data_IF_747602503767
#
_entry.id   IF_747602503767
#
_cell.length_a   1.000
_cell.length_b   1.000
_cell.length_c   1.000
_cell.angle_alpha   90.00
_cell.angle_beta   90.00
_cell.angle_gamma   90.00
#
_symmetry.space_group_name_H-M   'P 1'
#
loop_
_entity.id
_entity.type
_entity.pdbx_description
1 polymer ?
#
# COMPACT_ATOMS: atom_id res chain seq x y z
N UNK A 1 3.01 12.74 11.82
CA UNK A 1 1.79 13.67 10.56
C UNK A 1 2.00 13.88 9.43
N UNK A 2 1.43 13.32 8.42
CA UNK A 2 1.96 12.86 7.11
C UNK A 2 1.02 14.01 6.26
N UNK A 3 0.79 15.38 7.12
CA UNK A 3 -0.09 16.49 6.61
C UNK A 3 0.82 17.44 6.35
N UNK A 4 2.17 17.71 5.79
CA UNK A 4 2.46 18.63 5.52
C UNK A 4 1.69 19.70 4.14
N UNK A 5 1.84 21.04 4.15
CA UNK A 5 1.55 21.60 2.97
C UNK A 5 1.72 21.10 1.46
N UNK A 6 0.86 20.18 0.55
CA UNK A 6 0.67 20.02 -0.37
C UNK A 6 0.81 18.47 -0.47
N UNK A 7 1.28 17.36 0.89
CA UNK A 7 1.11 16.11 0.65
C UNK A 7 -0.45 15.69 0.81
N UNK A 8 -0.35 14.40 -0.32
CA UNK A 8 -1.76 13.27 -0.48
C UNK A 8 -1.88 12.56 0.76
N UNK A 9 -2.67 12.46 1.07
CA UNK A 9 -2.74 10.75 2.00
C UNK A 9 -4.35 10.27 1.70
N UNK A 10 -4.30 9.00 1.61
CA UNK A 10 -5.59 8.42 1.54
C UNK A 10 -5.49 6.89 2.61
N UNK A 11 -6.53 6.41 3.12
CA UNK A 11 -6.85 5.18 3.43
C UNK A 11 -7.89 4.97 3.46
N UNK A 12 -7.86 3.11 3.16
CA UNK A 12 -9.17 2.39 2.63
C UNK A 12 -9.27 1.23 3.75
N UNK A 13 -10.37 0.74 3.76
CA UNK A 13 -10.89 -0.69 4.64
C UNK A 13 -12.00 -1.57 4.32
N UNK A 14 -11.80 -2.53 4.50
CA UNK A 14 -12.32 -3.73 4.78
C UNK A 14 -12.56 -4.61 5.61
N UNK A 15 -13.23 -5.14 6.13
CA UNK A 15 -13.77 -6.03 7.08
C UNK A 15 -13.99 -7.46 6.40
N UNK A 16 -13.18 -8.77 6.99
CA UNK A 16 -12.94 -9.87 6.67
C UNK A 16 -13.60 -10.78 7.71
N UNK A 17 -13.68 -12.19 8.13
CA UNK A 17 -14.38 -13.09 8.60
C UNK A 17 -12.46 -13.34 8.78
N UNK A 18 -12.33 -13.75 10.21
CA UNK A 18 -11.29 -14.82 10.69
C UNK A 18 -10.30 -13.96 11.40
N UNK A 19 -9.53 -14.65 12.36
CA UNK A 19 -8.32 -13.53 12.67
C UNK A 19 -7.31 -13.81 11.59
N UNK A 20 -6.92 -12.39 11.11
CA UNK A 20 -6.15 -12.19 10.01
C UNK A 20 -4.93 -11.74 10.96
N UNK A 21 -3.74 -11.98 10.85
CA UNK A 21 -2.44 -11.46 11.05
C UNK A 21 -1.59 -10.39 10.11
N UNK A 22 -1.01 -9.62 10.23
CA UNK A 22 -0.07 -8.85 9.42
C UNK A 22 0.51 -9.68 8.14
N UNK A 23 1.48 -10.77 9.03
CA UNK A 23 1.98 -11.50 7.90
C UNK A 23 1.13 -11.93 6.75
N UNK A 24 -0.07 -12.37 7.05
CA UNK A 24 -0.95 -12.95 5.93
C UNK A 24 -1.77 -11.84 5.16
N UNK A 25 -2.39 -10.70 5.91
CA UNK A 25 -2.97 -9.60 5.15
C UNK A 25 -1.73 -9.47 4.00
N UNK A 26 -0.30 -8.93 4.53
CA UNK A 26 1.02 -8.73 3.08
C UNK A 26 1.31 -9.64 2.38
N UNK A 27 1.08 -11.06 2.65
CA UNK A 27 1.75 -11.99 1.91
C UNK A 27 0.35 -12.09 0.61
N UNK A 28 -0.68 -11.68 1.50
CA UNK A 28 -1.96 -11.84 0.36
C UNK A 28 -2.05 -10.33 -0.50
N UNK A 29 -1.70 -9.31 -0.16
CA UNK A 29 -2.04 -8.03 -0.18
C UNK A 29 -1.09 -7.91 -1.69
N UNK A 30 0.26 -8.45 -1.46
CA UNK A 30 1.31 -8.59 -2.52
C UNK A 30 1.65 -10.08 -3.49
N UNK A 31 0.66 -11.04 -3.42
CA UNK A 31 0.70 -12.10 -3.92
C UNK A 31 -0.76 -12.02 -5.28
N UNK A 32 -1.61 -10.76 -5.02
CA UNK A 32 -3.13 -10.62 -4.96
C UNK A 32 -2.85 -10.92 -6.93
N UNK A 33 -3.75 -11.31 -7.21
CA UNK A 33 -4.01 -10.99 -9.03
C UNK A 33 -3.76 -9.71 -9.79
N UNK A 34 -4.29 -9.10 -8.76
CA UNK A 34 -3.81 -7.12 -9.44
C UNK A 34 -2.60 -6.50 -9.02
N UNK A 35 -2.25 -7.07 -8.00
CA UNK A 35 -0.88 -7.02 -7.80
C UNK A 35 0.19 -7.57 -8.46
N UNK A 36 -0.12 -8.10 -8.91
CA UNK A 36 0.67 -9.39 -10.25
C UNK A 36 0.77 -8.76 -11.28
N UNK A 37 -0.31 -7.97 -11.48
CA UNK A 37 -0.51 -6.97 -12.91
C UNK A 37 0.51 -5.75 -13.01
N UNK A 38 0.45 -4.96 -11.51
CA UNK A 38 1.44 -3.86 -10.93
C UNK A 38 3.23 -4.65 -11.27
N UNK A 39 3.43 -5.31 -10.92
CA UNK A 39 4.56 -5.89 -10.36
C UNK A 39 5.27 -6.34 -12.15
N UNK A 40 4.45 -6.76 -13.03
CA UNK A 40 4.50 -6.94 -14.28
C UNK A 40 4.48 -5.43 -15.32
N UNK A 41 3.87 -4.97 -14.73
CA UNK A 41 4.42 -3.08 -15.11
C UNK A 41 5.82 -2.63 -14.77
N UNK A 42 5.60 -2.88 -13.61
CA UNK A 42 7.20 -2.30 -12.54
C UNK A 42 8.38 -3.25 -13.24
N UNK A 43 8.14 -4.19 -13.74
CA UNK A 43 9.52 -5.24 -14.36
C UNK A 43 9.78 -4.16 -15.59
N UNK A 44 9.04 -3.94 -16.76
CA UNK A 44 8.62 -3.83 -17.74
C UNK A 44 9.37 -2.16 -17.48
N UNK A 45 8.79 -0.84 -16.42
CA UNK A 45 9.04 0.20 -17.10
C UNK A 45 9.88 0.59 -15.76
N UNK A 46 10.11 0.10 -15.05
CA UNK A 46 11.53 1.00 -14.15
C UNK A 46 12.42 -0.78 -13.99
N UNK A 47 12.48 -2.02 -14.03
CA UNK A 47 12.97 -2.52 -14.40
C UNK A 47 13.72 -3.13 -12.69
N UNK A 48 12.40 -3.51 -12.33
CA UNK A 48 12.14 -4.14 -10.88
C UNK A 48 11.62 -5.28 -10.58
N UNK A 49 11.86 -6.37 -11.05
CA UNK A 49 11.16 -7.42 -10.84
C UNK A 49 10.87 -7.99 -9.92
N UNK A 50 10.05 -8.74 -9.26
CA UNK A 50 9.96 -9.90 -8.04
C UNK A 50 9.06 -10.69 -8.09
N UNK A 51 9.54 -11.67 -7.36
CA UNK A 51 8.99 -12.77 -7.28
C UNK A 51 7.43 -13.08 -5.81
N UNK A 52 6.47 -13.99 -5.73
CA UNK A 52 5.76 -14.30 -4.96
C UNK A 52 6.98 -14.80 -3.83
N UNK A 53 7.85 -15.34 -3.92
CA UNK A 53 8.44 -15.62 -2.54
C UNK A 53 9.23 -14.77 -1.59
N UNK A 54 9.45 -13.25 -2.55
CA UNK A 54 10.24 -12.04 -2.05
C UNK A 54 8.61 -11.67 -1.36
N UNK A 55 7.74 -11.78 -2.02
CA UNK A 55 6.56 -11.26 -1.12
C UNK A 55 6.29 -12.04 0.07
N UNK A 56 6.23 -13.45 0.36
CA UNK A 56 6.28 -13.96 1.51
C UNK A 56 7.30 -13.62 2.48
N UNK A 57 8.51 -13.49 1.56
CA UNK A 57 9.84 -13.13 2.68
C UNK A 57 9.57 -11.88 3.47
N UNK A 58 9.02 -10.46 2.80
CA UNK A 58 8.72 -9.19 3.07
C UNK A 58 7.85 -9.68 4.25
N UNK A 59 6.40 -10.67 4.07
CA UNK A 59 5.38 -10.81 5.14
C UNK A 59 6.11 -11.33 5.89
N UNK A 60 7.05 -11.91 6.16
CA UNK A 60 7.57 -12.65 7.11
C UNK A 60 8.51 -12.06 7.91
N UNK A 61 8.63 -10.66 7.49
CA UNK A 61 9.64 -9.64 8.24
C UNK A 61 11.46 -10.13 7.54
N UNK A 62 11.32 -11.01 6.67
CA UNK A 62 13.09 -11.58 6.64
C UNK A 62 13.63 -10.87 5.65
N UNK A 63 12.86 -9.77 4.65
CA UNK A 63 13.48 -8.96 3.74
C UNK A 63 12.80 -7.54 3.71
N UNK A 64 13.48 -6.31 3.79
CA UNK A 64 13.23 -4.72 4.15
C UNK A 64 13.06 -4.09 2.55
N UNK A 65 13.47 -4.90 1.50
CA UNK A 65 13.25 -4.79 0.17
C UNK A 65 12.44 -5.41 -1.25
N UNK A 66 11.27 -5.02 -1.45
CA UNK A 66 10.23 -5.53 -2.07
C UNK A 66 9.90 -5.22 -3.71
N UNK A 67 10.45 -5.58 -4.66
CA UNK A 67 10.03 -4.83 -6.49
C UNK A 67 10.47 -2.92 -6.29
N UNK A 68 9.90 -1.93 -6.19
CA UNK A 68 10.28 -0.84 -5.95
C UNK A 68 10.28 -0.41 -4.75
N UNK A 69 9.62 -1.55 -3.84
CA UNK A 69 9.74 -0.62 -1.96
C UNK A 69 10.35 -0.96 -1.09
N UNK A 70 10.90 -0.19 -0.41
CA UNK A 70 11.42 -0.50 0.94
C UNK A 70 10.46 -0.21 2.33
N UNK A 71 10.84 -0.94 3.14
CA UNK A 71 10.35 -1.31 4.43
C UNK A 71 10.81 0.11 5.41
N UNK A 72 10.01 0.88 5.65
CA UNK A 72 10.68 2.32 6.79
C UNK A 72 10.44 2.23 8.00
N UNK A 73 8.84 0.99 8.50
CA UNK A 73 8.77 0.74 9.68
C UNK A 73 7.47 -0.86 9.83
N UNK A 74 7.89 -1.24 10.72
CA UNK A 74 7.49 -2.61 11.16
C UNK A 74 7.26 -2.56 12.56
N UNK A 75 5.85 -2.47 12.77
CA UNK A 75 5.22 -3.32 14.29
C UNK A 75 4.57 -4.90 14.08
N UNK A 76 3.81 -4.95 15.12
CA UNK A 76 2.77 -6.20 15.23
C UNK A 76 2.09 -6.27 14.28
N UNK A 77 1.39 -5.23 14.32
CA UNK A 77 0.05 -5.11 12.76
C UNK A 77 0.17 -4.09 12.32
N UNK A 78 1.27 -3.24 11.50
CA UNK A 78 1.39 -2.49 10.88
C UNK A 78 2.63 -2.69 9.98
N UNK A 79 2.82 -2.47 8.46
CA UNK A 79 3.90 -1.97 7.75
C UNK A 79 3.62 -1.03 7.09
N UNK A 80 4.99 0.19 7.17
CA UNK A 80 4.89 0.88 6.16
C UNK A 80 6.27 0.86 5.08
N UNK A 81 6.06 1.01 3.72
CA UNK A 81 7.08 1.14 2.51
C UNK A 81 7.35 2.15 2.15
N UNK A 82 8.26 2.64 1.75
CA UNK A 82 8.16 4.07 1.07
C UNK A 82 8.83 3.59 -0.16
N UNK A 83 8.67 4.47 -1.67
CA UNK A 83 9.15 3.65 -2.65
C UNK A 83 10.57 4.28 -2.74
N UNK A 84 11.02 3.83 -4.08
CA UNK A 84 12.70 3.80 -4.40
C UNK A 84 12.82 5.02 -4.75
N UNK A 85 12.03 6.22 -5.01
CA UNK A 85 12.20 7.17 -5.31
C UNK A 85 11.74 8.35 -3.91
N UNK A 86 11.58 7.67 -2.77
CA UNK A 86 11.00 8.29 -1.78
C UNK A 86 9.86 9.59 -1.36
N UNK A 87 9.07 9.06 -2.34
CA UNK A 87 7.66 9.93 -2.57
C UNK A 87 6.47 9.12 -2.46
N UNK A 88 6.15 8.23 -2.43
CA UNK A 88 4.99 7.18 -2.14
C UNK A 88 5.29 6.42 -1.00
N UNK A 89 4.12 6.52 -0.26
CA UNK A 89 4.31 5.42 0.95
C UNK A 89 3.27 4.58 1.03
N UNK A 90 3.27 3.14 1.01
CA UNK A 90 2.24 2.24 1.49
C UNK A 90 1.99 2.06 2.56
N UNK A 91 1.01 1.88 3.33
CA UNK A 91 0.33 1.55 4.73
C UNK A 91 -0.16 0.52 4.89
N UNK A 92 -0.06 -0.46 5.45
CA UNK A 92 -1.04 -1.79 5.74
C UNK A 92 -1.61 -1.91 7.23
N UNK A 93 -2.40 -2.49 7.50
CA UNK A 93 -2.64 -2.42 9.29
C UNK A 93 -3.88 -3.47 9.24
N UNK A 94 -3.56 -4.16 10.44
CA UNK A 94 -4.39 -4.95 10.72
C UNK A 94 -5.42 -5.05 12.74
N UNK A 95 -6.30 -4.99 12.23
CA UNK A 95 -7.24 -4.75 13.54
C UNK A 95 -8.16 -5.50 13.82
N UNK A 96 -8.10 -6.37 15.07
CA UNK A 96 -9.28 -7.38 15.09
C UNK A 96 -10.42 -6.68 15.73
N UNK A 97 -11.38 -7.20 15.07
CA UNK A 97 -13.04 -6.37 15.65
C UNK A 97 -13.35 -7.10 16.25
N UNK A 98 -13.83 -6.32 17.56
CA UNK A 98 -14.48 -7.10 18.88
C UNK A 98 -15.81 -7.37 19.31
N UNK A 99 -16.43 -5.81 18.24
CA UNK A 99 -17.82 -5.96 18.10
C UNK A 99 -18.57 -7.02 17.43
N UNK A 100 -17.91 -7.96 16.65
CA UNK A 100 -19.15 -8.53 16.16
C UNK A 100 -19.04 -9.98 16.60
N UNK A 101 -19.91 -10.48 16.02
CA UNK A 101 -19.90 -12.08 16.50
C UNK A 101 -19.25 -13.03 15.81
N UNK A 102 -18.24 -13.76 16.48
CA UNK A 102 -17.10 -14.52 15.67
C UNK A 102 -15.71 -13.73 15.47
N UNK A 103 -14.63 -14.11 15.09
CA UNK A 103 -13.57 -13.45 14.76
C UNK A 103 -13.57 -12.81 13.52
N UNK A 104 -13.10 -11.55 13.47
CA UNK A 104 -13.09 -11.18 12.49
C UNK A 104 -11.91 -9.56 12.42
N UNK A 105 -11.60 -9.82 11.35
CA UNK A 105 -10.52 -8.09 11.08
C UNK A 105 -10.72 -6.90 10.20
N UNK A 106 -10.27 -5.93 10.36
CA UNK A 106 -10.18 -4.85 9.81
C UNK A 106 -9.11 -4.86 8.94
N UNK A 107 -8.72 -4.57 7.61
CA UNK A 107 -7.79 -4.54 6.88
C UNK A 107 -7.54 -3.34 6.68
N UNK A 108 -6.74 -2.53 6.96
CA UNK A 108 -6.16 -1.05 6.25
C UNK A 108 -5.24 -1.15 4.99
N UNK A 109 -5.81 -0.18 4.15
CA UNK A 109 -4.23 -0.14 3.07
C UNK A 109 -4.20 1.53 2.79
N UNK A 110 -3.22 2.46 3.14
CA UNK A 110 -3.60 3.50 3.06
C UNK A 110 -2.05 4.04 2.27
N UNK A 111 -2.19 4.97 1.56
CA UNK A 111 -1.10 5.51 0.81
C UNK A 111 -1.05 6.71 1.05
N UNK A 112 0.18 7.82 0.54
CA UNK A 112 0.58 8.50 0.95
C UNK A 112 1.68 9.16 -0.63
N UNK A 113 1.56 10.37 -0.80
CA UNK A 113 2.58 11.27 -1.69
C UNK A 113 2.67 12.26 -1.47
N UNK A 114 4.42 12.38 -1.12
CA UNK A 114 5.34 13.63 -0.51
C UNK A 114 5.26 14.49 -1.35
N UNK A 115 5.46 15.49 -1.49
CA UNK A 115 5.63 16.87 -2.41
C UNK A 115 7.10 16.49 -1.94
N UNK A 116 7.73 17.09 -3.08
CA UNK A 116 9.39 16.99 -2.90
C UNK A 116 9.31 18.64 -3.12
N UNK A 117 9.40 19.82 -1.80
CA UNK A 117 9.42 21.03 -2.50
C UNK A 117 10.69 21.22 -1.99
N UNK A 118 10.96 21.91 -3.90
CA UNK A 118 11.88 22.24 -4.69
C UNK A 118 11.78 22.91 -5.75
N UNK A 119 11.68 24.05 -5.12
CA UNK A 119 11.25 25.28 -5.54
C UNK A 119 9.72 26.06 -5.85
N UNK A 120 9.99 27.22 -5.10
CA UNK A 120 8.94 28.15 -4.68
C UNK A 120 8.44 28.91 -6.04
N UNK A 121 7.44 28.18 -6.79
CA UNK A 121 6.88 28.63 -7.47
C UNK A 121 5.21 28.67 -7.61
N UNK A 122 4.78 29.86 -7.49
CA UNK A 122 3.28 29.80 -6.86
C UNK A 122 2.18 29.32 -7.48
N UNK A 123 1.45 28.51 -6.12
CA UNK A 123 -0.16 28.45 -6.51
C UNK A 123 -0.18 26.82 -7.20
N UNK A 124 0.07 26.10 -6.36
CA UNK A 124 -0.17 24.66 -7.71
C UNK A 124 -1.39 24.58 -7.79
N UNK A 125 -2.18 25.19 -8.46
CA UNK A 125 -3.09 24.70 -9.58
C UNK A 125 -2.94 23.19 -10.01
N UNK A 126 -3.20 22.76 -9.48
CA UNK A 126 -3.47 20.94 -9.39
C UNK A 126 -3.79 20.75 -10.93
N UNK A 127 -2.89 19.99 -11.73
CA UNK A 127 -2.83 19.58 -13.37
C UNK A 127 -4.22 18.88 -13.50
N UNK A 128 -5.31 18.75 -13.94
CA UNK A 128 -6.17 17.78 -14.69
C UNK A 128 -5.86 16.60 -14.59
N UNK A 129 -4.77 16.37 -15.08
CA UNK A 129 -4.08 14.84 -14.70
C UNK A 129 -3.76 14.76 -13.56
N UNK A 130 -3.45 15.68 -12.72
CA UNK A 130 -3.19 15.16 -11.18
C UNK A 130 -4.61 14.73 -10.63
N UNK A 131 -5.68 15.63 -10.88
CA UNK A 131 -6.82 14.97 -9.99
C UNK A 131 -7.40 13.52 -11.18
N UNK A 132 -7.12 13.13 -12.47
CA UNK A 132 -7.28 11.94 -12.98
C UNK A 132 -6.77 11.10 -12.52
N UNK A 133 -5.48 11.29 -12.26
CA UNK A 133 -4.60 9.94 -11.70
C UNK A 133 -4.98 10.23 -10.50
N UNK A 134 -5.54 10.91 -9.07
CA UNK A 134 -5.78 11.05 -7.67
C UNK A 134 -7.34 9.86 -8.08
N UNK A 135 -8.42 10.42 -8.97
CA UNK A 135 -9.58 9.80 -9.16
C UNK A 135 -9.24 8.12 -9.49
N UNK A 136 -8.14 7.53 -10.60
CA UNK A 136 -7.62 6.58 -10.80
C UNK A 136 -6.98 5.85 -9.67
N UNK A 137 -5.62 6.58 -8.53
CA UNK A 137 -5.14 5.97 -7.30
C UNK A 137 -6.00 5.34 -6.65
N UNK A 138 -7.34 6.04 -6.07
CA UNK A 138 -8.58 6.07 -5.23
C UNK A 138 -9.12 4.28 -5.33
N UNK A 139 -9.96 4.60 -6.72
CA UNK A 139 -10.49 3.33 -7.21
C UNK A 139 -9.21 2.10 -7.35
N UNK A 140 -8.24 2.57 -7.37
CA UNK A 140 -7.20 1.11 -7.89
C UNK A 140 -6.86 0.50 -6.62
N UNK A 141 -6.62 1.72 -5.35
CA UNK A 141 -6.04 1.45 -3.96
C UNK A 141 -7.47 0.29 -3.52
N UNK A 142 -8.88 0.54 -3.57
CA UNK A 142 -9.95 -0.09 -3.06
C UNK A 142 -9.57 -1.43 -3.46
N UNK A 143 -9.25 -1.45 -5.55
CA UNK A 143 -9.43 -2.43 -6.02
C UNK A 143 -8.61 -3.81 -5.57
N UNK A 144 -7.02 -3.00 -5.18
CA UNK A 144 -5.99 -3.88 -4.58
C UNK A 144 -6.26 -4.38 -3.13
N UNK A 145 -6.92 -3.91 -2.13
CA UNK A 145 -7.70 -4.02 -1.26
C UNK A 145 -8.70 -5.28 -1.04
N UNK A 146 -9.31 -5.18 -1.48
CA UNK A 146 -11.06 -6.17 -2.33
C UNK A 146 -9.54 -7.48 -2.63
N UNK A 147 -8.80 -7.10 -3.88
CA UNK A 147 -8.30 -8.32 -4.45
C UNK A 147 -7.38 -9.29 -2.99
N UNK A 148 -6.52 -8.43 -2.51
CA UNK A 148 -6.05 -8.78 -1.28
C UNK A 148 -7.20 -9.77 0.21
N UNK A 149 -8.10 -8.92 0.04
CA UNK A 149 -9.17 -9.44 1.19
C UNK A 149 -9.30 -11.09 0.68
N UNK A 150 -9.97 -11.22 -1.06
CA UNK A 150 -10.25 -12.20 -2.20
C UNK A 150 -9.38 -13.20 -2.01
N UNK A 151 -8.25 -13.05 -1.49
CA UNK A 151 -7.05 -13.97 -1.78
C UNK A 151 -6.49 -14.74 -0.12
N UNK A 152 -7.81 -14.18 0.81
CA UNK A 152 -7.16 -14.44 2.27
C UNK A 152 -7.83 -15.94 2.70
#
# INVERSE_FOLDING_TARGET
DFRGKGDYADCFTIDVAGKISLHQFVGAFYTSWLFKVERLLLRWLVAKPSTDQQAEQLAAGMVDNFAAWTVEGRLQDQLLLCDYQGRTRSWLMVEPITSAPGAHSRLYFGSGVVSVTGKKTGFPVMPLTFRLMLGFHRYYSRALLRSAAANL
#
